data_IF_669877669819
#
_entry.id   IF_669877669819
#
_cell.length_a   1.000
_cell.length_b   1.000
_cell.length_c   1.000
_cell.angle_alpha   90.00
_cell.angle_beta   90.00
_cell.angle_gamma   90.00
#
_symmetry.space_group_name_H-M   'P 1'
#
loop_
_entity.id
_entity.type
_entity.pdbx_description
1 polymer ?
#
# COMPACT_ATOMS: atom_id res chain seq x y z
N UNK A 1 12.04 -3.02 -14.93
CA UNK A 1 10.64 -2.67 -14.49
C UNK A 1 10.61 -2.57 -12.93
N UNK A 2 10.04 -1.00 -12.78
CA UNK A 2 10.26 -0.50 -11.83
C UNK A 2 9.12 -0.91 -10.62
N UNK A 3 9.52 -1.25 -9.53
CA UNK A 3 8.86 -1.39 -8.21
C UNK A 3 9.09 -0.08 -7.05
N UNK A 4 7.94 0.32 -6.55
CA UNK A 4 8.01 1.61 -5.91
C UNK A 4 7.19 1.36 -4.82
N UNK A 5 7.97 1.70 -3.57
CA UNK A 5 6.89 1.32 -2.60
C UNK A 5 6.99 2.89 -1.53
N UNK A 6 5.92 3.04 -1.90
CA UNK A 6 5.39 4.45 -0.83
C UNK A 6 5.09 3.78 0.63
N UNK A 7 5.50 5.00 1.39
CA UNK A 7 5.18 4.57 3.03
C UNK A 7 5.34 6.01 3.86
N UNK A 8 5.65 6.26 4.96
CA UNK A 8 5.23 7.35 5.93
C UNK A 8 4.14 7.60 6.75
N UNK A 9 3.77 8.83 6.73
CA UNK A 9 2.86 9.17 7.51
C UNK A 9 1.19 9.10 7.40
N UNK A 10 0.70 8.67 8.22
CA UNK A 10 -0.50 8.80 7.80
C UNK A 10 -1.24 10.44 7.16
N UNK A 11 -2.61 10.16 5.99
CA UNK A 11 -2.33 11.46 5.75
C UNK A 11 -1.38 12.40 4.95
N UNK A 12 -0.02 11.38 4.54
CA UNK A 12 1.37 11.89 4.15
C UNK A 12 0.89 12.26 2.73
N UNK A 13 0.08 11.68 2.19
CA UNK A 13 0.12 11.93 0.76
C UNK A 13 -0.02 10.54 -0.22
N UNK A 14 0.12 9.15 0.40
CA UNK A 14 0.84 7.86 -0.52
C UNK A 14 -0.44 7.69 -1.03
N UNK A 15 -1.71 7.77 -0.79
CA UNK A 15 -2.54 7.10 -1.18
C UNK A 15 -3.47 7.89 -2.48
N UNK A 16 -2.77 9.21 -2.44
CA UNK A 16 -3.23 10.40 -3.52
C UNK A 16 -1.92 10.35 -4.82
N UNK A 17 -0.76 10.39 -3.85
CA UNK A 17 0.59 10.02 -5.22
C UNK A 17 0.34 8.71 -5.86
N UNK A 18 0.35 7.49 -4.85
CA UNK A 18 0.52 6.67 -5.30
C UNK A 18 0.36 5.84 -6.92
N UNK A 19 -1.18 6.75 -7.21
CA UNK A 19 -2.12 6.23 -8.45
C UNK A 19 -1.27 7.18 -9.61
N UNK A 20 -1.25 8.70 -8.91
CA UNK A 20 -0.52 9.61 -9.64
C UNK A 20 0.76 9.38 -10.42
N UNK A 21 1.64 8.46 -10.03
CA UNK A 21 3.20 7.98 -9.94
C UNK A 21 2.72 6.55 -10.86
N UNK A 22 1.80 5.47 -10.71
CA UNK A 22 1.23 4.63 -11.32
C UNK A 22 1.05 4.91 -12.95
N UNK A 23 0.14 6.03 -12.76
CA UNK A 23 -0.03 6.39 -14.28
C UNK A 23 0.45 6.73 -14.76
N UNK A 24 1.87 7.63 -14.72
CA UNK A 24 2.49 8.47 -15.28
C UNK A 24 3.88 7.28 -15.93
N UNK A 25 4.26 6.79 -14.98
CA UNK A 25 4.71 5.34 -15.33
C UNK A 25 4.31 4.11 -16.19
N UNK A 26 2.90 4.38 -16.55
CA UNK A 26 1.94 2.90 -17.04
C UNK A 26 2.50 1.89 -16.51
N UNK A 27 1.95 1.70 -15.21
CA UNK A 27 2.46 0.43 -14.15
C UNK A 27 1.25 0.27 -13.50
N UNK A 28 1.27 -0.95 -12.45
CA UNK A 28 -0.27 -1.47 -11.70
C UNK A 28 0.32 -0.40 -10.80
N UNK A 29 -0.76 0.20 -9.78
CA UNK A 29 -1.20 0.47 -8.39
C UNK A 29 -2.08 0.01 -7.64
N UNK A 30 -1.00 -0.61 -6.27
CA UNK A 30 -1.50 -1.55 -5.22
C UNK A 30 -1.50 -0.95 -3.89
N UNK A 31 -2.93 -0.68 -3.14
CA UNK A 31 -2.44 -0.50 -1.71
C UNK A 31 -2.97 -1.69 -0.14
N UNK A 32 -3.12 -0.86 0.56
CA UNK A 32 -3.26 -1.69 1.23
C UNK A 32 -4.08 -2.72 1.66
N UNK A 33 -5.88 -2.29 0.96
CA UNK A 33 -7.20 -2.93 1.04
C UNK A 33 -6.80 -3.89 -0.13
N UNK A 34 -6.19 -3.36 -1.15
CA UNK A 34 -5.99 -4.45 -2.20
C UNK A 34 -4.73 -5.41 -1.80
N UNK A 35 -3.92 -5.46 -1.30
CA UNK A 35 -2.96 -6.37 -0.71
C UNK A 35 -3.49 -6.88 0.56
N UNK A 36 -4.77 -6.49 1.01
CA UNK A 36 -5.33 -7.43 2.70
C UNK A 36 -6.29 -7.99 1.65
N UNK A 37 -7.56 -8.31 0.48
CA UNK A 37 -8.12 -8.63 -0.26
C UNK A 37 -7.37 -10.00 -0.86
N UNK A 38 -6.36 -9.20 -1.38
CA UNK A 38 -5.44 -10.33 -2.17
C UNK A 38 -5.40 -11.53 -1.07
N UNK A 39 -4.20 -10.79 0.09
CA UNK A 39 -3.98 -12.30 1.06
C UNK A 39 -5.15 -12.85 1.94
N UNK A 40 -6.05 -12.56 1.80
CA UNK A 40 -7.25 -13.04 2.52
C UNK A 40 -8.36 -14.00 1.33
N UNK A 41 -8.50 -13.56 -0.27
CA UNK A 41 -8.44 -14.41 -1.22
C UNK A 41 -7.17 -15.56 -1.48
N UNK A 42 -6.38 -15.19 -1.51
CA UNK A 42 -5.23 -16.53 -1.65
C UNK A 42 -5.01 -17.05 -0.22
N UNK A 43 -6.17 -17.20 0.77
CA UNK A 43 -6.58 -18.29 1.36
C UNK A 43 -6.13 -19.76 0.43
N UNK A 44 -6.45 -19.35 -0.63
CA UNK A 44 -5.61 -20.89 -1.38
C UNK A 44 -4.66 -20.95 -1.37
N UNK A 45 -3.91 -21.35 -0.50
CA UNK A 45 -3.31 -23.00 0.07
C UNK A 45 -2.24 -22.85 0.68
N UNK A 46 -3.10 -23.35 1.87
CA UNK A 46 -1.89 -23.87 3.36
C UNK A 46 -1.49 -25.46 3.08
N UNK A 47 -1.71 -25.86 1.43
CA UNK A 47 -1.28 -27.12 1.20
C UNK A 47 -0.44 -27.34 0.32
N UNK A 48 -0.12 -25.89 -0.48
CA UNK A 48 1.03 -25.74 -1.69
C UNK A 48 2.02 -25.44 -0.62
N UNK A 49 1.94 -24.75 0.66
CA UNK A 49 3.41 -24.75 1.52
C UNK A 49 3.75 -25.95 2.66
N UNK A 50 3.04 -26.98 2.68
CA UNK A 50 2.82 -28.06 3.64
C UNK A 50 3.36 -29.64 2.53
N UNK A 51 3.94 -29.10 1.66
CA UNK A 51 4.16 -30.83 0.87
C UNK A 51 5.84 -29.99 0.07
N UNK A 52 6.50 -30.35 0.43
CA UNK A 52 8.21 -30.80 0.18
C UNK A 52 8.43 -30.39 -1.76
N UNK A 53 9.55 -29.59 -2.18
CA UNK A 53 9.98 -30.19 -3.24
C UNK A 53 9.67 -30.29 -4.22
N UNK A 54 8.87 -29.72 -4.96
CA UNK A 54 9.66 -29.84 -6.90
C UNK A 54 9.26 -29.23 -7.48
N UNK A 55 9.89 -28.16 -8.40
CA UNK A 55 9.97 -27.27 -9.86
C UNK A 55 8.87 -27.88 -10.68
N UNK A 56 7.55 -27.38 -10.89
CA UNK A 56 7.48 -27.66 -12.04
C UNK A 56 7.13 -26.00 -13.09
N UNK A 57 7.03 -26.12 -14.03
CA UNK A 57 6.77 -24.76 -14.95
C UNK A 57 4.74 -24.50 -14.78
N UNK A 58 4.87 -23.16 -15.16
CA UNK A 58 3.39 -22.79 -15.47
C UNK A 58 2.11 -22.65 -14.57
N UNK A 59 2.21 -21.61 -14.05
CA UNK A 59 1.12 -21.01 -13.53
C UNK A 59 0.54 -19.56 -13.82
N UNK A 60 1.11 -19.20 -14.34
CA UNK A 60 1.18 -17.65 -15.31
C UNK A 60 -0.33 -17.23 -15.10
N UNK A 61 -1.60 -17.75 -15.77
CA UNK A 61 -2.60 -17.62 -16.54
C UNK A 61 -3.84 -17.51 -15.47
N UNK A 62 -3.80 -18.36 -14.09
CA UNK A 62 -4.72 -18.59 -13.26
C UNK A 62 -5.14 -17.30 -12.33
N UNK A 63 -3.73 -16.92 -11.50
CA UNK A 63 -3.72 -15.49 -10.77
C UNK A 63 -4.07 -14.58 -11.94
N UNK A 64 -2.97 -14.51 -12.49
CA UNK A 64 -3.12 -13.00 -13.25
C UNK A 64 -4.44 -13.09 -13.94
N UNK A 65 -5.62 -14.01 -14.45
CA UNK A 65 -6.99 -13.99 -14.60
C UNK A 65 -7.83 -13.56 -13.36
N UNK A 66 -7.68 -13.84 -12.62
CA UNK A 66 -8.14 -13.73 -11.37
C UNK A 66 -7.68 -12.30 -10.76
N UNK A 67 -6.86 -11.99 -10.80
CA UNK A 67 -6.63 -10.39 -10.16
C UNK A 67 -6.74 -9.22 -11.57
N UNK A 68 -6.74 -10.23 -12.68
CA UNK A 68 -7.21 -9.40 -13.59
C UNK A 68 -9.29 -9.35 -14.14
N UNK A 69 -9.80 -10.31 -13.35
CA UNK A 69 -11.13 -10.04 -13.24
C UNK A 69 -11.60 -9.34 -12.30
N UNK A 70 -10.67 -9.04 -10.97
CA UNK A 70 -11.09 -7.66 -10.20
C UNK A 70 -10.39 -6.75 -10.73
N UNK A 71 -9.95 -6.39 -11.43
CA UNK A 71 -9.03 -4.83 -12.19
C UNK A 71 -10.02 -4.73 -13.04
N UNK A 72 -10.51 -5.72 -13.84
CA UNK A 72 -11.72 -5.18 -14.94
C UNK A 72 -12.60 -4.69 -13.91
N UNK A 73 -13.43 -5.74 -12.98
CA UNK A 73 -14.49 -5.33 -11.95
C UNK A 73 -14.52 -3.97 -11.32
N UNK A 74 -13.22 -3.39 -11.19
CA UNK A 74 -12.84 -2.44 -10.41
C UNK A 74 -12.28 -1.20 -11.40
N UNK A 75 -12.39 -1.28 -12.58
CA UNK A 75 -12.31 -0.33 -13.86
C UNK A 75 -13.69 -0.25 -14.43
N UNK A 76 -14.99 -1.14 -14.33
CA UNK A 76 -16.77 -0.92 -14.09
C UNK A 76 -17.11 -0.08 -13.39
N UNK A 77 -16.40 0.17 -12.22
CA UNK A 77 -17.15 0.72 -10.94
C UNK A 77 -16.80 2.56 -11.45
N UNK A 78 -16.03 2.75 -12.55
CA UNK A 78 -15.25 4.23 -12.79
C UNK A 78 -16.38 4.70 -13.91
N UNK A 79 -17.43 4.56 -14.08
CA UNK A 79 -18.65 5.56 -14.97
C UNK A 79 -19.39 6.01 -13.99
N UNK A 80 -19.21 7.20 -13.92
CA UNK A 80 -20.28 8.52 -14.04
C UNK A 80 -19.35 9.32 -12.73
N UNK A 81 -19.37 10.71 -13.40
CA UNK A 81 -18.70 12.09 -12.61
C UNK A 81 -17.84 12.30 -12.27
N UNK A 82 -16.82 13.05 -13.34
CA UNK A 82 -15.35 13.61 -13.44
C UNK A 82 -14.61 12.51 -12.83
N UNK A 83 -13.41 11.99 -14.25
CA UNK A 83 -12.72 10.95 -14.17
C UNK A 83 -11.95 10.44 -13.22
N UNK A 84 -11.15 11.08 -12.39
CA UNK A 84 -10.31 10.44 -11.30
C UNK A 84 -9.96 10.05 -10.20
N UNK A 85 -10.92 9.70 -8.91
CA UNK A 85 -11.71 9.34 -8.01
C UNK A 85 -12.96 9.21 -7.58
N UNK A 86 -13.40 8.69 -8.30
CA UNK A 86 -15.10 8.27 -7.80
C UNK A 86 -15.51 8.23 -6.57
N UNK A 87 -16.79 8.16 -6.27
CA UNK A 87 -17.25 8.25 -4.88
C UNK A 87 -17.01 7.20 -3.83
N UNK A 88 -16.53 6.35 -4.73
CA UNK A 88 -16.17 4.52 -4.08
C UNK A 88 -14.70 4.62 -3.68
N UNK A 89 -13.73 5.81 -3.62
CA UNK A 89 -12.08 5.73 -3.46
C UNK A 89 -12.41 6.36 -2.41
N UNK A 90 -13.51 7.16 -2.07
CA UNK A 90 -13.74 7.97 -0.43
C UNK A 90 -13.81 6.74 0.91
N UNK A 91 -14.56 5.51 0.47
CA UNK A 91 -14.78 4.32 1.34
C UNK A 91 -13.71 3.59 1.26
N UNK A 92 -12.53 3.65 0.84
CA UNK A 92 -10.92 3.07 0.85
C UNK A 92 -9.90 3.64 1.81
N UNK A 93 -10.33 4.98 1.63
CA UNK A 93 -9.56 5.91 2.08
C UNK A 93 -9.65 6.22 3.61
N UNK A 94 -11.04 5.79 4.33
CA UNK A 94 -10.87 5.79 5.53
C UNK A 94 -10.33 4.96 6.50
N UNK A 95 -10.22 3.50 6.14
CA UNK A 95 -9.52 2.66 7.05
C UNK A 95 -7.96 2.38 6.93
N UNK A 96 -7.04 3.30 7.58
CA UNK A 96 -5.53 3.63 7.44
C UNK A 96 -5.26 2.16 8.45
N UNK A 97 -5.79 2.40 9.54
CA UNK A 97 -5.13 1.24 10.48
C UNK A 97 -6.35 0.38 10.86
N UNK A 98 -7.86 1.09 10.65
CA UNK A 98 -8.57 0.38 11.64
C UNK A 98 -9.13 -1.17 11.49
N UNK A 99 -8.37 -1.71 10.65
CA UNK A 99 -8.90 -3.08 10.39
C UNK A 99 -7.71 -3.95 11.40
N UNK A 100 -6.76 -3.33 12.58
CA UNK A 100 -6.80 -4.27 13.48
C UNK A 100 -7.75 -4.50 15.22
N UNK A 101 -8.67 -4.40 14.86
CA UNK A 101 -9.77 -4.91 15.73
C UNK A 101 -9.63 -6.41 15.66
N UNK A 102 -9.14 -7.46 15.86
CA UNK A 102 -8.96 -8.59 15.56
C UNK A 102 -10.36 -9.66 15.91
N UNK A 103 -11.66 -8.84 16.00
CA UNK A 103 -12.40 -9.89 16.58
C UNK A 103 -13.29 -9.82 14.97
N UNK A 104 -13.31 -9.23 13.96
CA UNK A 104 -13.65 -9.61 12.77
C UNK A 104 -12.76 -10.27 11.37
N UNK A 105 -11.31 -10.09 11.31
CA UNK A 105 -11.15 -11.19 11.04
C UNK A 105 -10.63 -12.72 11.72
N UNK A 106 -10.77 -12.54 12.84
CA UNK A 106 -10.90 -14.08 13.14
C UNK A 106 -11.94 -14.68 13.12
N UNK A 107 -13.48 -14.25 13.50
CA UNK A 107 -14.86 -14.74 13.23
C UNK A 107 -14.83 -15.46 11.56
N UNK A 108 -14.40 -14.44 10.66
CA UNK A 108 -14.90 -14.45 9.44
C UNK A 108 -13.92 -15.56 8.46
N UNK A 109 -12.56 -15.42 8.68
CA UNK A 109 -11.55 -16.02 8.25
C UNK A 109 -10.47 -17.13 9.14
N UNK A 110 -10.89 -17.27 10.27
CA UNK A 110 -9.98 -18.34 11.31
C UNK A 110 -8.88 -18.24 11.11
N UNK A 111 -8.14 -16.98 10.51
CA UNK A 111 -6.61 -17.34 10.91
C UNK A 111 -6.18 -16.23 11.83
N UNK A 112 -5.25 -17.01 12.84
CA UNK A 112 -4.26 -15.99 13.65
C UNK A 112 -3.63 -15.25 12.69
N UNK A 113 -3.37 -14.31 13.58
CA UNK A 113 -2.67 -12.60 13.64
C UNK A 113 -1.12 -13.01 12.76
N UNK A 114 -0.38 -14.61 13.03
CA UNK A 114 0.92 -14.23 12.72
C UNK A 114 0.73 -14.85 10.56
N UNK A 115 -0.12 -15.92 10.80
CA UNK A 115 -0.50 -16.44 9.39
C UNK A 115 -1.30 -15.18 8.28
N UNK A 116 -1.78 -14.43 8.97
CA UNK A 116 -2.23 -13.23 7.90
C UNK A 116 -0.76 -12.23 7.69
N UNK A 117 0.10 -12.33 8.44
CA UNK A 117 0.72 -11.14 8.88
C UNK A 117 1.92 -11.89 7.53
N UNK A 118 1.82 -13.03 7.27
CA UNK A 118 3.12 -13.77 6.61
C UNK A 118 1.94 -13.54 5.05
N UNK A 119 0.89 -14.20 5.33
CA UNK A 119 0.43 -13.98 3.63
C UNK A 119 0.28 -12.52 3.12
N UNK A 120 0.12 -11.56 4.17
CA UNK A 120 0.36 -9.54 3.75
C UNK A 120 2.09 -9.82 3.03
N UNK A 121 2.82 -10.54 4.41
CA UNK A 121 4.62 -10.39 3.36
C UNK A 121 4.50 -10.76 2.24
N UNK A 122 4.03 -12.13 2.17
CA UNK A 122 4.70 -12.93 0.82
C UNK A 122 3.63 -12.45 -0.26
N UNK A 123 2.47 -11.94 -0.35
CA UNK A 123 1.83 -11.11 -0.99
C UNK A 123 2.67 -10.19 -2.09
N UNK A 124 3.31 -9.01 -0.94
CA UNK A 124 3.99 -7.76 -1.52
C UNK A 124 4.97 -8.11 -1.84
N UNK A 125 5.99 -9.30 -1.41
CA UNK A 125 7.24 -9.75 -2.49
C UNK A 125 6.54 -10.50 -3.79
N UNK A 126 5.50 -11.32 -3.85
CA UNK A 126 5.37 -11.35 -5.39
C UNK A 126 4.81 -10.72 -6.12
N UNK A 127 4.09 -9.91 -5.66
CA UNK A 127 3.58 -8.61 -6.22
C UNK A 127 5.32 -7.55 -7.03
N UNK A 128 6.18 -7.73 -5.94
CA UNK A 128 7.31 -7.22 -6.49
C UNK A 128 8.05 -7.74 -7.26
N UNK A 129 8.16 -8.86 -7.16
CA UNK A 129 8.76 -9.92 -7.92
C UNK A 129 8.42 -10.04 -9.46
N UNK A 130 6.89 -9.52 -10.20
CA UNK A 130 6.15 -9.37 -11.30
C UNK A 130 6.72 -7.94 -11.79
N UNK A 131 7.19 -7.25 -11.00
CA UNK A 131 7.35 -5.69 -11.27
C UNK A 131 6.64 -4.73 -11.58
N UNK A 132 6.78 -3.62 -12.62
CA UNK A 132 5.88 -2.38 -12.91
C UNK A 132 4.17 -2.54 -12.21
N UNK A 133 5.19 -2.41 -10.56
CA UNK A 133 4.00 -1.54 -9.63
C UNK A 133 4.22 -0.78 -8.65
N UNK A 134 3.28 -0.01 -8.10
CA UNK A 134 3.58 1.28 -6.86
C UNK A 134 2.47 0.37 -6.11
N UNK A 135 3.25 0.40 -4.40
CA UNK A 135 2.72 -0.64 -3.82
C UNK A 135 2.41 0.45 -2.63
N UNK A 136 1.43 0.83 -1.42
CA UNK A 136 1.19 1.74 -0.56
C UNK A 136 0.91 1.31 0.63
N UNK A 137 1.68 1.20 1.24
CA UNK A 137 1.43 1.07 3.32
C UNK A 137 1.93 -0.68 3.28
N UNK A 138 1.32 -1.41 4.45
CA UNK A 138 1.44 -2.53 4.53
C UNK A 138 2.73 -2.64 4.67
N UNK A 139 4.12 -1.80 5.31
CA UNK A 139 5.04 -2.57 5.13
C UNK A 139 5.93 -2.38 4.05
N UNK A 140 5.41 -2.60 2.60
CA UNK A 140 6.04 -2.42 1.89
C UNK A 140 7.82 -2.05 1.65
N UNK A 141 7.92 -0.75 2.03
CA UNK A 141 9.24 -0.21 2.06
C UNK A 141 10.23 -1.04 3.03
N UNK A 142 9.78 -1.88 4.32
CA UNK A 142 10.30 -3.09 5.03
C UNK A 142 10.43 -4.32 4.53
N UNK A 143 9.59 -4.77 4.09
CA UNK A 143 9.45 -5.50 3.41
C UNK A 143 10.27 -5.50 2.01
N UNK A 144 10.64 -5.06 1.41
CA UNK A 144 11.24 -5.02 0.65
C UNK A 144 12.48 -4.00 0.17
N UNK A 145 12.89 -3.86 1.49
CA UNK A 145 14.21 -2.86 1.70
C UNK A 145 15.45 -3.72 1.36
N UNK A 146 15.83 -4.68 1.04
CA UNK A 146 17.05 -5.52 0.53
C UNK A 146 16.59 -5.83 -1.18
N UNK A 147 15.33 -5.73 -1.52
CA UNK A 147 14.74 -5.91 -3.52
C UNK A 147 16.05 -5.05 -3.96
N UNK A 148 17.19 -5.38 -4.86
CA UNK A 148 17.79 -4.82 -5.61
C UNK A 148 16.91 -3.68 -6.65
N UNK A 149 15.67 -3.89 -7.04
CA UNK A 149 15.17 -3.17 -8.44
C UNK A 149 13.52 -2.91 -7.36
N UNK A 150 13.69 -1.82 -6.19
CA UNK A 150 13.10 -1.51 -5.50
C UNK A 150 13.20 0.07 -5.12
N UNK A 151 12.43 0.97 -5.52
CA UNK A 151 12.51 2.61 -5.10
C UNK A 151 11.72 2.77 -4.03
N UNK A 152 12.01 2.90 -2.70
CA UNK A 152 11.39 3.29 -1.57
C UNK A 152 10.95 4.72 -1.18
N UNK A 153 10.27 5.23 -1.13
CA UNK A 153 9.68 6.53 -1.09
C UNK A 153 8.90 6.84 0.20
N UNK A 154 9.34 7.73 1.53
CA UNK A 154 8.46 8.16 2.76
C UNK A 154 7.81 9.66 1.88
N UNK A 155 6.20 9.73 2.57
CA UNK A 155 5.73 10.43 2.37
C UNK A 155 5.46 11.34 3.93
N UNK A 156 5.86 12.21 4.41
CA UNK A 156 5.38 12.60 5.07
C UNK A 156 4.60 14.15 4.86
N UNK A 157 4.19 14.80 6.19
CA UNK A 157 3.51 16.29 5.72
C UNK A 157 3.43 16.97 7.26
N UNK A 158 3.41 18.30 7.36
CA UNK A 158 2.88 19.21 9.08
C UNK A 158 1.83 18.46 9.45
N UNK A 159 1.40 18.35 10.59
CA UNK A 159 0.05 18.26 11.28
C UNK A 159 -0.85 18.84 10.88
N UNK A 160 -0.63 20.10 10.81
CA UNK A 160 -2.02 20.46 10.64
C UNK A 160 -2.03 20.37 8.89
N UNK A 161 -1.58 20.24 7.67
CA UNK A 161 -1.78 19.65 6.63
C UNK A 161 -2.65 18.18 6.30
N UNK A 162 -2.10 17.33 7.58
CA UNK A 162 -2.55 16.16 7.59
C UNK A 162 -4.08 16.18 8.30
N UNK A 163 -4.33 17.08 9.27
CA UNK A 163 -5.81 16.71 9.74
C UNK A 163 -6.66 17.74 8.97
N UNK A 164 -6.27 18.66 8.08
CA UNK A 164 -6.53 19.17 7.08
C UNK A 164 -7.23 18.19 5.74
N UNK A 165 -6.34 17.22 5.44
CA UNK A 165 -6.87 16.25 4.67
C UNK A 165 -7.43 15.85 5.32
N UNK A 166 -7.29 15.25 6.61
CA UNK A 166 -8.62 14.23 7.08
C UNK A 166 -9.69 14.84 7.14
N UNK A 167 -9.94 15.80 8.00
CA UNK A 167 -10.94 16.65 8.17
C UNK A 167 -11.70 16.92 6.78
N UNK A 168 -11.11 17.00 5.71
CA UNK A 168 -11.81 17.85 4.14
C UNK A 168 -12.26 16.20 3.91
N UNK A 169 -11.18 15.29 3.83
CA UNK A 169 -11.92 13.92 2.88
C UNK A 169 -13.04 13.32 4.13
N UNK A 170 -12.63 13.34 5.31
CA UNK A 170 -13.85 12.62 6.24
C UNK A 170 -14.99 13.60 6.62
N UNK A 171 -14.73 14.78 6.16
CA UNK A 171 -16.04 15.58 6.86
C UNK A 171 -16.47 15.46 7.80
N UNK A 172 -15.24 15.66 8.66
CA UNK A 172 -15.39 15.37 10.21
C UNK A 172 -14.60 16.77 11.14
N UNK A 173 -14.55 17.55 12.11
CA UNK A 173 -13.92 19.02 12.63
C UNK A 173 -12.52 18.28 12.94
N UNK A 174 -11.95 19.67 12.75
CA UNK A 174 -10.72 19.27 12.71
C UNK A 174 -10.04 18.72 14.14
N UNK A 175 -10.95 18.49 15.44
CA UNK A 175 -10.10 18.32 16.71
C UNK A 175 -10.54 16.78 16.01
N UNK A 176 -11.46 16.23 16.08
CA UNK A 176 -11.82 14.75 15.30
C UNK A 176 -10.82 14.46 14.37
N UNK A 177 -10.50 15.26 13.26
CA UNK A 177 -9.61 14.50 12.39
C UNK A 177 -8.00 14.42 12.96
N UNK A 178 -7.76 15.56 14.21
CA UNK A 178 -6.55 15.18 15.11
C UNK A 178 -6.25 13.66 15.66
N UNK A 179 -8.00 13.30 16.59
CA UNK A 179 -8.16 12.62 16.81
C UNK A 179 -7.68 11.14 16.31
N UNK A 180 -8.40 10.89 14.92
CA UNK A 180 -8.34 10.29 14.22
C UNK A 180 -6.88 9.69 13.66
N UNK A 181 -6.11 10.91 12.72
CA UNK A 181 -4.70 11.05 12.72
C UNK A 181 -3.67 10.23 13.93
N UNK A 182 -3.58 10.94 15.34
CA UNK A 182 -2.87 10.18 16.58
C UNK A 182 -2.87 9.01 16.53
N UNK A 183 -4.41 8.28 16.52
CA UNK A 183 -5.24 7.35 16.45
C UNK A 183 -4.56 5.82 15.48
N UNK A 184 -4.47 6.81 14.01
CA UNK A 184 -3.80 5.98 13.40
C UNK A 184 -2.38 5.62 13.27
N UNK A 185 -1.60 6.99 13.21
CA UNK A 185 -0.49 6.92 13.55
C UNK A 185 0.12 5.87 14.85
N UNK A 186 -0.90 5.69 15.69
CA UNK A 186 -0.38 4.80 16.92
C UNK A 186 -0.38 3.40 16.39
N UNK A 187 -2.11 2.80 15.62
CA UNK A 187 -2.33 2.33 14.94
C UNK A 187 -0.75 1.49 14.18
N UNK A 188 -0.37 2.79 13.19
CA UNK A 188 0.53 2.14 12.33
C UNK A 188 1.57 1.60 13.37
N UNK A 189 2.37 2.79 14.02
CA UNK A 189 3.82 1.98 14.92
C UNK A 189 3.70 0.52 15.73
N UNK A 190 2.20 0.25 16.35
CA UNK A 190 1.97 -1.13 17.10
C UNK A 190 1.96 -2.66 16.13
N UNK A 191 1.22 -1.40 14.64
CA UNK A 191 1.50 -3.01 13.81
C UNK A 191 3.36 -3.07 13.39
N UNK A 192 3.95 -1.93 13.11
CA UNK A 192 5.22 -2.31 12.77
C UNK A 192 5.99 -3.17 13.75
N UNK A 193 5.81 -2.65 14.84
CA UNK A 193 6.05 -3.41 16.03
C UNK A 193 5.91 -4.87 16.18
N UNK A 194 4.46 -4.85 15.82
CA UNK A 194 4.11 -6.79 16.55
C UNK A 194 4.59 -7.33 15.15
N UNK A 195 4.45 -6.29 14.10
CA UNK A 195 4.81 -7.53 12.60
C UNK A 195 6.14 -7.62 12.28
N UNK A 196 6.93 -6.84 12.33
CA UNK A 196 7.93 -6.56 12.27
C UNK A 196 9.76 -6.11 12.53
N UNK A 197 9.28 -6.05 14.51
CA UNK A 197 9.79 -6.00 15.48
C UNK A 197 10.58 -4.63 15.07
N UNK A 198 9.55 -3.64 14.30
CA UNK A 198 10.57 -2.14 14.27
C UNK A 198 9.61 -0.89 15.44
N UNK A 199 10.55 -0.31 16.01
CA UNK A 199 10.05 0.63 16.76
C UNK A 199 9.77 1.82 16.28
N UNK A 200 10.57 2.42 15.40
CA UNK A 200 10.64 3.67 14.39
C UNK A 200 10.73 3.17 13.15
N UNK A 201 9.22 2.93 12.70
CA UNK A 201 8.91 2.96 11.03
C UNK A 201 9.07 3.92 10.09
N UNK A 202 9.29 5.41 10.88
CA UNK A 202 10.06 6.06 10.05
C UNK A 202 10.60 6.73 10.03
N UNK A 203 12.13 5.99 10.22
CA UNK A 203 13.47 5.64 10.19
C UNK A 203 13.68 6.32 8.91
N UNK A 204 14.75 7.17 8.09
CA UNK A 204 14.69 7.61 7.04
C UNK A 204 15.51 6.89 6.19
N UNK A 205 16.00 5.95 7.06
CA UNK A 205 16.92 4.88 6.25
C UNK A 205 16.29 3.56 6.16
N UNK A 206 14.65 3.15 6.21
CA UNK A 206 13.59 2.42 5.58
C UNK A 206 13.46 3.31 4.39
N UNK A 207 13.87 4.04 3.62
CA UNK A 207 13.54 4.98 2.58
C UNK A 207 15.03 5.73 1.67
N UNK A 208 14.53 5.49 0.17
CA UNK A 208 15.69 6.02 -1.05
C UNK A 208 15.79 7.40 -0.58
N UNK A 209 14.60 8.28 -0.51
CA UNK A 209 13.81 9.79 -0.70
C UNK A 209 12.58 9.83 0.55
N UNK A 210 12.35 10.75 1.12
CA UNK A 210 11.70 11.23 2.07
C UNK A 210 10.82 12.69 1.56
N UNK A 211 9.76 12.62 0.87
CA UNK A 211 9.63 14.05 0.52
C UNK A 211 8.53 14.87 1.46
N UNK A 212 8.38 15.88 1.85
CA UNK A 212 7.30 16.77 2.32
C UNK A 212 6.49 17.15 1.62
N UNK A 213 5.23 16.42 1.53
CA UNK A 213 4.25 17.24 1.05
C UNK A 213 3.26 18.41 1.48
N UNK A 214 3.97 19.31 2.55
CA UNK A 214 3.72 20.37 2.80
C UNK A 214 4.31 21.40 2.22
N UNK A 215 5.54 20.90 1.68
CA UNK A 215 6.22 22.01 1.17
C UNK A 215 6.11 21.43 -0.26
N UNK A 216 5.41 21.37 -0.89
CA UNK A 216 5.43 20.59 -2.79
C UNK A 216 3.99 20.42 -2.51
N UNK A 217 3.58 20.60 -4.25
CA UNK A 217 2.48 20.36 -4.47
C UNK A 217 2.50 18.58 -4.60
N UNK A 218 1.09 17.70 -4.87
CA UNK A 218 1.34 16.17 -5.00
C UNK A 218 1.93 16.17 -6.45
N UNK A 219 1.24 17.31 -7.51
CA UNK A 219 2.12 17.22 -8.69
C UNK A 219 3.71 16.92 -8.90
N UNK A 220 4.17 17.62 -8.32
CA UNK A 220 5.82 18.12 -8.05
C UNK A 220 6.60 17.08 -7.51
N UNK A 221 5.73 16.18 -6.38
CA UNK A 221 5.88 15.04 -5.62
C UNK A 221 6.13 13.81 -6.51
N UNK A 222 4.96 14.03 -7.45
CA UNK A 222 4.68 12.72 -7.96
C UNK A 222 6.00 12.63 -9.22
N UNK A 223 6.29 14.04 -10.09
CA UNK A 223 7.44 14.18 -10.81
C UNK A 223 8.81 13.89 -10.33
N UNK A 224 9.11 13.82 -9.03
CA UNK A 224 10.40 13.61 -8.49
C UNK A 224 10.23 12.00 -8.04
N UNK A 225 9.22 11.22 -7.63
CA UNK A 225 9.33 10.11 -7.65
C UNK A 225 9.55 9.18 -8.91
N UNK A 226 8.96 10.08 -9.97
CA UNK A 226 9.14 9.37 -11.35
C UNK A 226 10.46 9.42 -11.66
N UNK A 227 10.77 10.70 -11.81
CA UNK A 227 12.44 11.03 -12.35
C UNK A 227 13.72 10.00 -11.16
N UNK A 228 13.17 9.54 -9.65
CA UNK A 228 13.96 8.67 -9.26
C UNK A 228 13.93 7.35 -9.49
N UNK A 229 12.56 7.40 -9.84
CA UNK A 229 12.71 5.53 -10.57
C UNK A 229 13.34 5.37 -11.77
N UNK A 230 13.51 6.54 -12.53
CA UNK A 230 14.05 6.52 -14.41
C UNK A 230 15.53 6.47 -13.40
N UNK A 231 16.04 7.14 -12.98
CA UNK A 231 17.36 6.95 -11.98
C UNK A 231 18.11 6.10 -11.79
N UNK A 232 17.41 5.08 -11.19
CA UNK A 232 17.83 3.92 -10.32
C UNK A 232 17.81 2.56 -11.87
N UNK A 233 17.55 3.38 -13.13
CA UNK A 233 17.70 2.45 -14.13
C UNK A 233 16.45 0.96 -14.06
N UNK A 234 15.45 1.46 -13.22
CA UNK A 234 14.08 0.34 -13.16
C UNK A 234 13.17 0.11 -14.10
N UNK A 235 13.62 1.35 -14.81
CA UNK A 235 12.72 1.02 -16.53
C UNK A 235 13.62 0.31 -17.51
N UNK A 236 14.37 -0.24 -17.53
CA UNK A 236 14.71 -0.96 -18.44
C UNK A 236 15.02 -2.54 -18.45
#
# INVERSE_FOLDING_TARGET
MPVIALGGLTAGGGRIIGPMVAKKLKIDYVDKDIIKQAALQSGMDIELFTKKEEKPSSFTDSILQKVSNILEKSAFSGAVGDPHFGPGAAAFLTHEFEDLSSEENSEKYHLNDVDYSKGVQQTVLQLAELGSIVIVGRGANIILKNHPKVLRVGLIAEEKDRINRISSFENVSEEKAKELMENRDKARIQYFNKVFDIQDPDNRFNYHAVLNTSSMSFDMATDIIVDLAKDLHLDN
#
